data_IF_535771931507
#
_entry.id   IF_535771931507
#
_cell.length_a   1.000
_cell.length_b   1.000
_cell.length_c   1.000
_cell.angle_alpha   90.00
_cell.angle_beta   90.00
_cell.angle_gamma   90.00
#
_symmetry.space_group_name_H-M   'P 1'
#
loop_
_entity.id
_entity.type
_entity.pdbx_description
1 polymer ?
#
# COMPACT_ATOMS: atom_id res chain seq x y z
N UNK A 1 -4.61 -7.43 -17.05
CA UNK A 1 -3.79 -6.46 -17.23
C UNK A 1 -2.55 -6.90 -17.22
N UNK A 2 -1.64 -7.40 -17.79
CA UNK A 2 -0.25 -7.19 -17.82
C UNK A 2 0.31 -5.94 -18.34
N UNK A 3 1.01 -5.16 -17.01
CA UNK A 3 1.51 -3.91 -17.26
C UNK A 3 2.79 -3.28 -16.83
N UNK A 4 3.69 -5.06 -16.20
CA UNK A 4 4.92 -5.11 -16.28
C UNK A 4 5.00 -4.07 -14.31
N UNK A 5 3.98 -3.80 -13.71
CA UNK A 5 4.01 -3.04 -12.21
C UNK A 5 3.90 -4.10 -11.14
N UNK A 6 4.80 -4.20 -10.39
CA UNK A 6 4.48 -4.99 -8.67
C UNK A 6 3.69 -4.06 -7.95
N UNK A 7 2.26 -5.02 -8.04
CA UNK A 7 1.50 -3.86 -7.31
C UNK A 7 1.58 -3.67 -5.43
N UNK A 8 2.66 -4.53 -4.94
CA UNK A 8 2.97 -4.85 -3.60
C UNK A 8 4.01 -3.80 -3.48
N UNK A 9 4.63 -3.68 -4.23
CA UNK A 9 5.86 -2.66 -4.12
C UNK A 9 6.01 -1.06 -4.00
N UNK A 10 4.31 -1.20 -5.39
CA UNK A 10 3.45 0.12 -5.07
C UNK A 10 3.09 0.71 -4.41
N UNK A 11 2.04 -0.22 -3.32
CA UNK A 11 1.65 -0.47 -2.05
C UNK A 11 2.42 0.14 -1.19
N UNK A 12 3.38 -0.99 -1.17
CA UNK A 12 4.88 -0.19 0.06
C UNK A 12 5.52 0.76 -0.10
N UNK A 13 5.73 1.61 -1.33
CA UNK A 13 5.96 3.04 -1.70
C UNK A 13 4.85 3.64 -1.38
N UNK A 14 3.54 3.73 -1.64
CA UNK A 14 2.33 4.43 -1.44
C UNK A 14 2.41 4.73 0.22
N UNK A 15 2.63 3.64 0.70
CA UNK A 15 2.49 3.57 2.35
C UNK A 15 3.96 4.58 3.18
N UNK A 16 5.60 4.53 2.34
CA UNK A 16 6.15 5.37 2.68
C UNK A 16 6.12 6.17 2.40
N UNK A 17 5.89 7.02 1.04
CA UNK A 17 6.00 8.58 0.94
C UNK A 17 4.50 8.88 1.88
N UNK A 18 3.55 8.21 2.00
CA UNK A 18 2.09 8.80 2.62
C UNK A 18 2.47 9.50 4.01
N UNK A 19 3.23 8.17 4.87
CA UNK A 19 3.97 8.64 6.38
C UNK A 19 4.76 9.66 6.26
N UNK A 20 5.69 9.96 5.54
CA UNK A 20 6.24 11.04 5.36
C UNK A 20 5.79 12.47 5.44
N UNK A 21 4.82 12.19 4.72
CA UNK A 21 3.65 13.51 4.48
C UNK A 21 2.94 13.55 5.63
N UNK A 22 3.12 12.49 6.39
CA UNK A 22 2.07 12.89 7.76
C UNK A 22 0.65 12.20 6.97
N UNK A 23 -0.03 11.74 6.38
CA UNK A 23 -1.26 11.15 5.66
C UNK A 23 -0.85 10.01 5.15
N UNK A 24 -2.66 9.61 5.09
CA UNK A 24 -3.07 8.14 4.41
C UNK A 24 -2.99 8.56 3.36
N UNK A 25 -2.34 7.33 2.34
CA UNK A 25 -2.25 6.74 0.66
C UNK A 25 -3.75 7.22 -0.10
N UNK A 26 -3.47 8.43 -0.88
CA UNK A 26 -4.85 8.64 -1.55
C UNK A 26 -5.80 7.40 -1.99
N UNK A 27 -4.58 6.15 -2.51
CA UNK A 27 -5.18 5.19 -3.29
C UNK A 27 -6.43 4.06 -2.19
N UNK A 28 -7.23 4.13 -2.99
CA UNK A 28 -8.18 2.73 -2.30
C UNK A 28 -7.69 1.77 -2.34
N UNK A 29 -6.99 1.13 -3.26
CA UNK A 29 -6.39 -0.16 -2.79
C UNK A 29 -5.70 -0.67 -1.80
N UNK A 30 -4.55 0.72 -2.25
CA UNK A 30 -3.49 0.65 -1.15
C UNK A 30 -3.87 0.58 0.37
N UNK A 31 -4.65 1.29 0.31
CA UNK A 31 -5.26 1.41 2.16
C UNK A 31 -6.10 -0.15 2.64
N UNK A 32 -6.91 -0.63 1.10
CA UNK A 32 -7.50 -1.94 1.78
C UNK A 32 -5.96 -3.22 1.68
N UNK A 33 -5.34 -2.94 1.10
CA UNK A 33 -4.21 -4.20 1.24
C UNK A 33 -3.66 -3.85 2.25
N UNK A 34 -2.92 -2.75 2.95
CA UNK A 34 -2.69 -2.69 3.70
C UNK A 34 -3.10 -2.85 5.17
N UNK A 35 -4.40 -2.26 5.25
CA UNK A 35 -5.95 -2.95 6.31
C UNK A 35 -5.53 -4.58 6.27
N UNK A 36 -5.80 -5.31 4.93
CA UNK A 36 -5.41 -6.87 4.64
C UNK A 36 -4.58 -7.45 5.72
N UNK A 37 -3.54 -6.82 5.43
CA UNK A 37 -2.01 -7.04 5.84
C UNK A 37 -2.47 -7.18 7.71
N UNK A 38 -2.34 -5.65 7.88
CA UNK A 38 -2.66 -5.77 9.24
C UNK A 38 -3.68 -7.01 10.13
N UNK A 39 -4.62 -7.12 9.13
CA UNK A 39 -5.48 -8.34 10.32
C UNK A 39 -5.29 -9.49 10.25
N UNK A 40 -3.98 -9.91 8.75
CA UNK A 40 -3.53 -11.31 8.38
C UNK A 40 -2.15 -11.87 9.35
N UNK A 41 -1.83 -10.86 10.12
CA UNK A 41 -0.43 -11.11 11.19
C UNK A 41 0.97 -11.40 10.08
N UNK A 42 0.52 -10.91 8.68
CA UNK A 42 2.17 -11.01 8.06
C UNK A 42 2.48 -9.73 8.20
N UNK A 43 3.82 -9.86 9.46
CA UNK A 43 4.36 -9.11 9.94
C UNK A 43 5.91 -9.10 9.30
#
# INVERSE_FOLDING_TARGET
IETGIELDALVDTAAWISAELGREPASRVARAVLAKRATTGDA
#
